data_IF_634461172061
#
_entry.id   IF_634461172061
#
_cell.length_a   1.000
_cell.length_b   1.000
_cell.length_c   1.000
_cell.angle_alpha   90.00
_cell.angle_beta   90.00
_cell.angle_gamma   90.00
#
_symmetry.space_group_name_H-M   'P 1'
#
loop_
_entity.id
_entity.type
_entity.pdbx_description
1 polymer ?
#
# COMPACT_ATOMS: atom_id res chain seq x y z
N UNK A 1 -3.63 -15.28 6.35
CA UNK A 1 -3.63 -15.14 4.84
C UNK A 1 -2.42 -14.69 4.10
N UNK A 2 -2.52 -15.01 2.33
CA UNK A 2 -0.89 -15.26 2.25
C UNK A 2 -0.59 -13.26 2.36
N UNK A 3 0.21 -12.88 2.54
CA UNK A 3 1.13 -11.58 2.44
C UNK A 3 0.75 -11.08 0.76
N UNK A 4 0.81 -9.30 1.10
CA UNK A 4 0.41 -9.05 -0.33
C UNK A 4 2.52 -9.10 -0.79
N UNK A 5 2.42 -9.32 -1.87
CA UNK A 5 4.08 -9.58 -2.50
C UNK A 5 4.29 -8.63 -3.31
N UNK A 6 5.15 -7.12 -2.61
CA UNK A 6 5.92 -6.35 -4.01
C UNK A 6 6.23 -6.64 -4.62
N UNK A 7 6.75 -5.74 -5.94
CA UNK A 7 7.33 -6.33 -7.21
C UNK A 7 8.37 -5.48 -6.83
N UNK A 8 10.10 -6.27 -7.07
CA UNK A 8 11.06 -5.56 -6.78
C UNK A 8 11.34 -4.60 -7.34
N UNK A 9 11.90 -3.42 -7.01
CA UNK A 9 12.60 -2.19 -8.27
C UNK A 9 13.49 -2.07 -8.13
N UNK A 10 14.39 -1.74 -9.39
CA UNK A 10 15.74 -1.53 -9.30
C UNK A 10 16.10 -0.25 -8.74
N UNK A 11 16.97 -0.41 -7.67
CA UNK A 11 17.38 0.64 -6.95
C UNK A 11 18.98 0.85 -7.64
N UNK A 12 19.67 0.50 -8.81
CA UNK A 12 20.58 0.90 -8.64
C UNK A 12 21.44 2.42 -8.84
N UNK A 13 20.43 3.18 -8.76
CA UNK A 13 20.61 4.92 -8.83
C UNK A 13 20.74 5.07 -7.27
N UNK A 14 19.95 4.64 -5.98
CA UNK A 14 19.38 4.98 -5.01
C UNK A 14 17.96 4.21 -5.24
N UNK A 15 17.09 4.34 -4.16
CA UNK A 15 15.80 3.42 -3.45
C UNK A 15 15.13 5.16 -4.29
N UNK A 16 13.74 4.44 -5.17
CA UNK A 16 12.87 5.65 -5.64
C UNK A 16 11.84 5.70 -4.65
N UNK A 17 11.44 7.15 -4.09
CA UNK A 17 10.05 7.79 -3.15
C UNK A 17 9.21 6.96 -3.42
N UNK A 18 8.67 6.12 -2.48
CA UNK A 18 7.47 5.51 -2.50
C UNK A 18 7.49 4.84 -3.94
N UNK A 19 6.09 4.55 -4.03
CA UNK A 19 5.45 3.59 -5.30
C UNK A 19 4.51 4.18 -5.89
N UNK A 20 4.43 4.72 -6.76
CA UNK A 20 2.85 5.21 -7.53
C UNK A 20 1.57 4.02 -6.94
N UNK A 21 0.67 5.28 -6.79
CA UNK A 21 -0.95 4.08 -6.73
C UNK A 21 -1.51 3.82 -8.23
N UNK A 22 -2.09 2.64 -7.81
CA UNK A 22 -2.95 2.47 -9.04
C UNK A 22 -4.28 2.21 -9.18
N UNK A 23 -4.97 2.53 -10.16
CA UNK A 23 -6.46 2.65 -9.72
C UNK A 23 -7.22 1.02 -9.27
N UNK A 24 -7.14 1.07 -8.67
CA UNK A 24 -8.14 -0.26 -7.70
C UNK A 24 -9.47 -0.45 -7.79
N UNK A 25 -9.92 -1.01 -7.67
CA UNK A 25 -11.49 -1.50 -7.85
C UNK A 25 -11.99 -2.88 -7.42
N UNK A 26 -13.33 -2.94 -6.69
CA UNK A 26 -14.34 -4.02 -6.37
C UNK A 26 -13.64 -4.00 -4.87
N UNK A 27 -13.55 -6.00 -5.00
CA UNK A 27 -13.17 -6.39 -3.14
C UNK A 27 -11.35 -6.32 -3.21
N UNK A 28 -11.32 -5.18 -2.27
CA UNK A 28 -9.33 -5.26 -2.06
C UNK A 28 -9.48 -5.67 -0.92
N UNK A 29 -7.86 -6.32 -0.69
CA UNK A 29 -7.63 -6.65 0.13
C UNK A 29 -6.71 -5.94 0.94
N UNK A 30 -6.67 -5.27 2.29
CA UNK A 30 -6.22 -4.22 2.89
C UNK A 30 -5.27 -4.74 4.32
N UNK A 31 -3.98 -4.45 4.11
CA UNK A 31 -3.12 -4.55 5.10
C UNK A 31 -1.93 -3.78 5.31
N UNK A 32 -1.00 -4.17 6.86
CA UNK A 32 0.02 -3.29 6.96
C UNK A 32 1.27 -3.75 5.65
N UNK A 33 1.21 -2.38 4.85
CA UNK A 33 3.09 -3.03 4.19
C UNK A 33 4.27 -3.31 5.03
N UNK A 34 4.30 -4.33 4.50
CA UNK A 34 5.52 -5.05 5.36
C UNK A 34 6.81 -4.06 5.03
N UNK A 35 7.31 -3.48 5.74
CA UNK A 35 8.97 -2.88 6.22
C UNK A 35 10.04 -3.26 6.74
N UNK A 36 11.01 -2.84 5.88
CA UNK A 36 12.07 -3.30 6.64
C UNK A 36 13.14 -1.75 6.92
N UNK A 37 14.59 -2.16 7.49
CA UNK A 37 15.21 -1.28 7.92
C UNK A 37 15.01 -0.06 8.44
N UNK A 38 14.06 -0.91 9.79
CA UNK A 38 13.67 0.55 10.68
C UNK A 38 12.13 1.09 10.16
N UNK A 39 11.80 0.87 9.47
CA UNK A 39 10.19 1.20 8.76
C UNK A 39 10.57 2.24 8.06
N UNK A 40 11.85 2.14 7.27
CA UNK A 40 11.59 3.14 5.98
C UNK A 40 11.48 2.57 4.24
N UNK A 41 11.81 1.44 4.14
CA UNK A 41 11.45 0.89 3.27
C UNK A 41 10.54 -0.11 3.24
N UNK A 42 9.76 -0.42 2.22
CA UNK A 42 9.05 -1.30 1.62
C UNK A 42 10.20 -2.91 1.60
N UNK A 43 9.93 -3.95 1.59
CA UNK A 43 10.46 -5.14 1.33
C UNK A 43 10.84 -5.29 -0.49
N UNK A 44 10.13 -4.53 -1.11
CA UNK A 44 10.28 -5.02 -2.91
C UNK A 44 11.77 -3.17 -2.93
N UNK A 45 11.93 -2.78 -1.77
CA UNK A 45 13.05 -1.72 -2.16
C UNK A 45 12.89 -0.01 -2.09
N UNK A 46 11.68 0.48 -1.85
CA UNK A 46 11.12 1.61 -2.41
C UNK A 46 10.95 2.26 -1.09
N UNK A 47 11.58 3.16 -0.72
CA UNK A 47 12.07 4.38 0.61
C UNK A 47 10.76 5.74 0.29
N UNK A 48 10.08 4.31 1.95
CA UNK A 48 8.56 5.59 2.45
C UNK A 48 9.20 6.88 3.59
N UNK A 49 10.21 6.85 3.99
CA UNK A 49 10.85 7.53 5.23
C UNK A 49 9.90 6.79 6.61
N UNK A 50 10.06 7.41 7.64
CA UNK A 50 9.82 7.02 9.12
C UNK A 50 8.52 7.31 9.18
N UNK A 51 7.77 6.95 9.87
CA UNK A 51 6.68 7.97 9.75
C UNK A 51 5.36 6.90 10.40
N UNK A 52 4.19 7.33 10.59
CA UNK A 52 2.98 7.00 10.84
C UNK A 52 2.68 5.45 9.78
N UNK A 53 1.90 4.39 10.15
CA UNK A 53 2.02 2.99 9.45
C UNK A 53 1.60 3.08 8.04
N UNK A 54 2.29 2.34 6.98
CA UNK A 54 2.08 2.73 6.00
C UNK A 54 0.94 1.21 5.75
N UNK A 55 0.10 1.65 4.87
CA UNK A 55 -1.13 -0.21 4.35
C UNK A 55 -0.47 0.35 2.70
N UNK A 56 -1.16 -0.99 2.24
CA UNK A 56 -1.33 -1.36 1.45
C UNK A 56 -2.64 -2.20 0.78
N UNK A 57 -3.56 -1.79 -0.01
CA UNK A 57 -4.44 -2.42 -0.39
C UNK A 57 -4.34 -2.93 -2.04
N UNK A 58 -4.43 -4.40 -2.17
CA UNK A 58 -4.74 -5.07 -3.42
C UNK A 58 -5.84 -5.38 -4.25
N UNK A 59 -6.29 -4.91 -5.28
CA UNK A 59 -7.10 -5.50 -5.75
C UNK A 59 -7.31 -7.03 -6.49
N UNK A 60 -8.40 -7.83 -7.37
CA UNK A 60 -8.28 -8.98 -7.73
C UNK A 60 -6.91 -8.84 -9.15
N UNK A 61 -6.99 -7.62 -9.96
CA UNK A 61 -6.03 -7.76 -11.04
C UNK A 61 -4.45 -7.77 -10.46
N UNK A 62 -4.06 -7.06 -9.20
CA UNK A 62 -2.61 -7.13 -8.95
C UNK A 62 -2.67 -5.69 -8.58
N UNK A 63 -3.52 -4.51 -9.40
CA UNK A 63 -3.27 -3.40 -9.07
C UNK A 63 -2.87 -3.19 -6.84
N UNK A 64 -1.84 -1.53 -6.94
CA UNK A 64 -1.70 -1.87 -5.52
C UNK A 64 -1.91 -0.09 -5.26
N UNK A 65 -2.51 -0.38 -4.18
CA UNK A 65 -2.74 1.29 -3.28
C UNK A 65 -2.22 1.88 -2.21
N UNK A 66 -1.17 2.57 -1.85
CA UNK A 66 -0.35 3.23 -0.65
C UNK A 66 -1.01 4.21 0.20
N UNK A 67 -1.27 3.68 1.24
CA UNK A 67 -2.23 5.04 2.28
C UNK A 67 -1.27 5.41 3.67
N UNK A 68 -0.83 6.41 4.19
CA UNK A 68 -0.33 6.90 5.53
C UNK A 68 -1.50 6.56 6.68
N UNK A 69 -1.74 5.87 7.41
CA UNK A 69 -3.03 5.56 8.55
C UNK A 69 -3.20 5.12 10.25
N UNK A 70 -3.34 5.81 10.75
CA UNK A 70 -3.07 5.53 12.43
C UNK A 70 -3.41 3.94 12.47
N UNK A 71 -4.59 3.64 11.92
CA UNK A 71 -5.25 1.58 11.96
C UNK A 71 -5.62 1.77 10.36
N UNK A 72 -6.19 0.43 10.83
CA UNK A 72 -6.82 -0.13 9.45
C UNK A 72 -8.12 0.26 8.63
N UNK A 73 -8.92 1.17 10.08
CA UNK A 73 -10.41 2.25 9.66
C UNK A 73 -10.06 3.67 9.07
N UNK A 74 -8.87 4.05 9.61
CA UNK A 74 -8.42 5.00 8.55
C UNK A 74 -8.02 5.32 7.43
N UNK A 75 -7.29 3.66 7.26
CA UNK A 75 -6.96 3.58 5.94
C UNK A 75 -8.06 3.08 4.65
N UNK A 76 -9.20 2.23 5.32
CA UNK A 76 -10.17 1.73 4.46
C UNK A 76 -10.80 3.12 3.63
N UNK A 77 -11.15 4.51 5.28
CA UNK A 77 -11.82 5.94 4.46
C UNK A 77 -10.56 6.73 3.95
N UNK A 78 -9.43 6.61 4.15
CA UNK A 78 -8.28 7.31 2.94
C UNK A 78 -8.71 6.94 1.47
N UNK A 79 -8.67 5.53 1.60
CA UNK A 79 -8.45 4.97 0.14
C UNK A 79 -9.74 5.33 -0.51
N UNK A 80 -11.05 5.31 -0.05
CA UNK A 80 -12.51 5.56 -0.62
C UNK A 80 -12.75 6.83 -0.89
N UNK A 81 -12.05 7.81 -0.07
CA UNK A 81 -11.97 9.38 -0.24
C UNK A 81 -11.37 9.36 -1.75
N UNK A 82 -9.71 9.26 -1.79
CA UNK A 82 -9.09 8.72 -2.77
C UNK A 82 -9.51 8.88 -4.49
N UNK A 83 -10.25 7.40 -4.18
CA UNK A 83 -10.41 6.82 -5.09
C UNK A 83 -11.97 7.24 -5.80
N UNK A 84 -12.29 8.11 -5.16
CA UNK A 84 -13.79 8.94 -5.14
C UNK A 84 -15.04 7.61 -5.95
N UNK A 85 -14.85 6.39 -5.45
CA UNK A 85 -15.77 5.62 -5.89
C UNK A 85 -16.15 4.27 -4.45
N UNK A 86 -17.68 4.51 -4.99
CA UNK A 86 -18.05 3.41 -3.89
C UNK A 86 -17.67 2.12 -4.23
N UNK A 87 -17.04 1.61 -5.43
CA UNK A 87 -16.53 0.32 -5.84
C UNK A 87 -16.02 -0.31 -4.88
N UNK A 88 -15.19 0.46 -4.11
CA UNK A 88 -14.17 -0.11 -3.82
C UNK A 88 -14.12 -0.94 -1.85
N UNK A 89 -14.59 -1.69 -1.86
CA UNK A 89 -14.88 -2.95 -0.25
C UNK A 89 -13.93 -3.29 -0.15
N UNK A 90 -13.27 -4.10 0.94
CA UNK A 90 -12.21 -4.68 1.42
C UNK A 90 -13.12 -5.37 2.30
N UNK A 91 -12.28 -7.27 2.55
CA UNK A 91 -12.22 -8.36 2.95
C UNK A 91 -12.63 -7.61 4.47
N UNK A 92 -13.33 -8.39 5.43
CA UNK A 92 -13.29 -8.53 6.61
C UNK A 92 -12.34 -8.40 7.76
#
# INVERSE_FOLDING_TARGET
>A
MAQITLPKMSCQYGAPMGRSNDRISGKCKLQKCPMVDGGAYDNGGAYWGISTTLWVAQDLEGGLFFVRAKNRNEAKKAIQEDMLSDDVTFYK
#
